data_IF_548671913564
#
_entry.id   IF_548671913564
#
_cell.length_a   1.000
_cell.length_b   1.000
_cell.length_c   1.000
_cell.angle_alpha   90.00
_cell.angle_beta   90.00
_cell.angle_gamma   90.00
#
_symmetry.space_group_name_H-M   'P 1'
#
loop_
_entity.id
_entity.type
_entity.pdbx_description
1 polymer ?
#
# COMPACT_ATOMS: atom_id res chain seq x y z
N UNK A 1 10.35 -5.88 7.61
CA UNK A 1 9.18 -5.33 8.14
C UNK A 1 8.22 -6.01 8.52
N UNK A 2 8.74 -6.56 9.34
CA UNK A 2 7.76 -7.56 10.25
C UNK A 2 6.83 -6.38 11.28
N UNK A 3 7.69 -5.41 11.74
CA UNK A 3 7.12 -4.51 12.91
C UNK A 3 6.12 -3.45 12.14
N UNK A 4 6.13 -3.30 10.95
CA UNK A 4 5.44 -2.08 9.86
C UNK A 4 4.02 -3.39 9.76
N UNK A 5 3.93 -4.35 9.46
CA UNK A 5 2.75 -5.07 9.43
C UNK A 5 2.20 -5.93 10.60
N UNK A 6 2.55 -5.66 11.41
CA UNK A 6 2.44 -5.77 12.64
C UNK A 6 1.13 -4.92 13.04
N UNK A 7 2.00 -3.45 12.98
CA UNK A 7 1.10 -1.82 13.44
C UNK A 7 -0.17 -2.20 12.23
N UNK A 8 -0.23 -2.41 11.37
CA UNK A 8 -1.31 -2.52 10.36
C UNK A 8 -2.73 -3.75 10.73
N UNK A 9 -1.83 -5.31 11.33
CA UNK A 9 -2.63 -5.61 12.04
C UNK A 9 -3.37 -5.02 13.01
N UNK A 10 -2.75 -4.79 14.31
CA UNK A 10 -2.88 -3.73 15.33
C UNK A 10 -4.54 -2.79 14.84
N UNK A 11 -4.13 -2.32 13.94
CA UNK A 11 -5.27 -0.78 13.89
C UNK A 11 -6.34 -1.55 13.09
N UNK A 12 -6.24 -2.95 12.11
CA UNK A 12 -7.35 -3.50 11.84
C UNK A 12 -7.93 -4.56 12.43
N UNK A 13 -7.73 -4.37 13.93
CA UNK A 13 -8.30 -5.43 15.00
C UNK A 13 -9.48 -4.30 15.39
N UNK A 14 -9.36 -2.93 15.46
CA UNK A 14 -10.50 -1.85 15.79
C UNK A 14 -11.05 -1.52 14.62
N UNK A 15 -10.89 -1.85 13.35
CA UNK A 15 -11.85 -1.90 12.34
C UNK A 15 -13.00 -2.08 12.00
N UNK A 16 -14.40 -1.44 11.30
CA UNK A 16 -15.21 -2.05 11.27
C UNK A 16 -14.66 -2.88 9.55
N UNK A 17 -15.82 -3.79 9.65
CA UNK A 17 -15.69 -5.25 8.66
C UNK A 17 -16.11 -4.51 7.00
N UNK A 18 -15.76 -3.53 6.85
CA UNK A 18 -16.35 -2.71 5.78
C UNK A 18 -14.96 -2.03 5.04
N UNK A 19 -15.36 -1.65 3.37
CA UNK A 19 -14.18 -1.27 2.27
C UNK A 19 -13.57 -0.21 3.56
N UNK A 20 -13.93 0.92 3.60
CA UNK A 20 -13.59 1.74 3.87
C UNK A 20 -12.59 2.04 5.16
N UNK A 21 -13.15 1.36 5.73
CA UNK A 21 -12.74 1.28 7.40
C UNK A 21 -11.41 0.15 7.33
N UNK A 22 -11.38 -0.85 6.53
CA UNK A 22 -10.37 -1.86 6.22
C UNK A 22 -9.13 -0.95 5.79
N UNK A 23 -9.46 -0.40 4.27
CA UNK A 23 -8.46 0.32 3.91
C UNK A 23 -8.35 1.60 4.85
N UNK A 24 -8.90 2.38 5.42
CA UNK A 24 -8.22 3.31 6.12
C UNK A 24 -7.16 2.99 7.16
N UNK A 25 -7.59 1.83 7.60
CA UNK A 25 -6.59 0.84 9.12
C UNK A 25 -5.36 0.72 8.18
N UNK A 26 -5.34 -0.15 6.56
CA UNK A 26 -4.15 -0.40 6.42
C UNK A 26 -3.22 0.81 6.00
N UNK A 27 -3.70 1.58 5.15
CA UNK A 27 -3.27 2.92 5.06
C UNK A 27 -2.25 3.64 6.20
N UNK A 28 -3.32 4.06 7.16
CA UNK A 28 -3.02 4.40 8.22
C UNK A 28 -2.06 3.62 9.55
N UNK A 29 -1.96 2.49 9.85
CA UNK A 29 -1.32 1.49 10.16
C UNK A 29 0.00 1.27 9.97
N UNK A 30 0.05 1.32 8.39
CA UNK A 30 1.31 1.06 7.44
C UNK A 30 2.48 2.24 7.79
N UNK A 31 1.56 3.27 7.86
CA UNK A 31 2.19 4.55 7.60
C UNK A 31 3.03 4.60 9.25
N UNK A 32 2.07 4.51 9.94
CA UNK A 32 2.34 5.10 11.53
C UNK A 32 3.77 4.08 11.90
N UNK A 33 3.65 2.68 11.37
CA UNK A 33 4.08 1.74 11.85
C UNK A 33 5.17 1.69 10.80
N UNK A 34 5.66 2.55 10.03
CA UNK A 34 6.93 2.28 9.17
C UNK A 34 8.31 2.28 9.99
N UNK A 35 9.38 1.59 9.83
CA UNK A 35 9.99 1.09 10.32
C UNK A 35 11.28 1.20 9.34
N UNK A 36 12.56 1.92 9.57
CA UNK A 36 13.64 2.46 8.30
C UNK A 36 13.39 2.59 7.25
N UNK A 37 13.73 2.51 5.92
CA UNK A 37 13.44 2.05 4.29
C UNK A 37 12.36 1.81 3.73
N UNK A 38 12.98 0.43 4.31
CA UNK A 38 12.17 -0.38 3.87
C UNK A 38 10.54 -0.79 3.77
N UNK A 39 10.31 -0.18 5.43
CA UNK A 39 8.95 0.26 5.79
C UNK A 39 8.30 1.26 5.55
N UNK A 40 9.36 2.40 5.49
CA UNK A 40 8.05 3.27 4.73
C UNK A 40 7.97 3.24 3.47
N UNK A 41 8.81 2.67 2.22
CA UNK A 41 8.17 1.81 0.96
C UNK A 41 7.14 1.15 1.02
N UNK A 42 7.06 0.09 2.12
CA UNK A 42 6.07 -0.52 2.19
C UNK A 42 4.67 0.39 2.35
N UNK A 43 4.80 1.06 3.30
CA UNK A 43 3.58 2.03 3.96
C UNK A 43 3.39 2.75 2.69
N UNK A 44 4.50 3.55 1.67
CA UNK A 44 3.79 3.71 0.22
C UNK A 44 2.84 2.98 -0.28
N UNK A 45 3.34 1.97 -0.81
CA UNK A 45 2.81 1.06 -1.76
C UNK A 45 1.58 0.73 -0.84
N UNK A 46 0.98 0.13 0.49
CA UNK A 46 0.03 -0.37 1.03
C UNK A 46 -0.93 0.92 1.20
N UNK A 47 -0.59 2.46 1.43
CA UNK A 47 -1.42 3.36 1.19
C UNK A 47 -1.92 4.08 -0.02
N UNK A 48 -0.80 3.42 -1.42
CA UNK A 48 -1.34 3.54 -2.27
C UNK A 48 -2.49 2.89 -3.18
N UNK A 49 -2.12 1.50 -2.98
CA UNK A 49 -3.28 0.61 -3.03
C UNK A 49 -4.75 0.90 -2.30
N UNK A 50 -4.41 1.34 -0.76
CA UNK A 50 -5.71 1.11 -0.28
C UNK A 50 -6.30 2.49 -0.52
N UNK A 51 -5.93 3.50 -0.40
CA UNK A 51 -6.87 5.11 -1.23
C UNK A 51 -7.25 4.65 -2.09
N UNK A 52 -6.93 4.26 -3.37
CA UNK A 52 -7.55 4.26 -4.24
C UNK A 52 -8.58 3.26 -4.30
N UNK A 53 -8.79 2.55 -3.19
CA UNK A 53 -10.21 1.48 -3.52
C UNK A 53 -11.16 1.64 -2.24
N UNK A 54 -11.16 2.61 -1.53
CA UNK A 54 -11.42 2.89 -0.32
C UNK A 54 -12.93 2.87 -0.28
N UNK A 55 -13.00 3.39 -1.72
CA UNK A 55 -14.77 4.11 -1.67
C UNK A 55 -15.16 3.09 -2.77
N UNK A 56 -14.72 2.16 -2.41
CA UNK A 56 -14.91 0.99 -4.24
C UNK A 56 -16.01 -0.13 -3.02
N UNK A 57 -17.35 -0.28 -3.30
CA UNK A 57 -18.25 -1.71 -3.03
C UNK A 57 -17.62 -2.80 -3.52
N UNK A 58 -17.00 -2.98 -4.65
CA UNK A 58 -16.14 -4.39 -5.44
C UNK A 58 -14.97 -3.39 -5.98
N UNK A 59 -13.82 -4.26 -5.84
CA UNK A 59 -12.70 -4.14 -6.75
C UNK A 59 -13.01 -4.83 -8.27
N UNK A 60 -12.93 -4.87 -8.94
CA UNK A 60 -12.91 -5.34 -10.29
C UNK A 60 -11.77 -5.27 -10.69
N UNK A 61 -10.81 -5.85 -11.60
CA UNK A 61 -9.61 -5.63 -12.51
C UNK A 61 -9.03 -3.97 -13.09
N UNK A 62 -9.97 -3.68 -13.28
CA UNK A 62 -9.35 -2.06 -14.10
C UNK A 62 -9.48 -1.43 -12.24
N UNK A 63 -9.67 -1.57 -11.54
CA UNK A 63 -9.78 -1.06 -10.54
C UNK A 63 -8.54 -1.68 -9.71
N UNK A 64 -8.30 -2.69 -9.61
CA UNK A 64 -7.15 -3.27 -9.07
C UNK A 64 -5.34 -3.07 -9.97
N UNK A 65 -5.77 -2.79 -11.24
CA UNK A 65 -4.83 -2.25 -12.29
C UNK A 65 -4.42 -0.94 -11.46
N UNK A 66 -5.37 0.28 -10.92
CA UNK A 66 -5.46 1.79 -10.79
C UNK A 66 -4.60 1.53 -9.36
N UNK A 67 -5.30 0.50 -8.75
CA UNK A 67 -4.51 0.60 -7.23
C UNK A 67 -3.08 0.49 -7.19
N UNK A 68 -2.62 -0.64 -8.29
CA UNK A 68 -1.35 -1.35 -8.30
C UNK A 68 -0.44 0.16 -9.27
N UNK A 69 -1.27 0.90 -9.97
CA UNK A 69 -0.72 1.94 -10.50
C UNK A 69 -0.09 2.90 -9.78
N UNK A 70 -1.24 3.50 -8.27
CA UNK A 70 -1.04 4.36 -7.05
C UNK A 70 -0.27 3.72 -5.91
N UNK A 71 -0.26 3.10 -6.11
CA UNK A 71 0.92 1.85 -5.24
C UNK A 71 2.09 2.10 -5.19
N UNK A 72 2.58 2.19 -7.23
CA UNK A 72 3.96 1.93 -7.43
C UNK A 72 4.21 3.74 -7.29
N UNK A 73 3.70 4.71 -7.73
CA UNK A 73 3.92 5.84 -7.69
C UNK A 73 3.84 6.40 -6.66
N UNK A 74 3.31 5.89 -5.08
CA UNK A 74 3.57 6.34 -4.01
C UNK A 74 5.42 5.51 -3.49
N UNK A 75 5.34 4.36 -4.00
CA UNK A 75 6.79 3.25 -3.56
C UNK A 75 8.24 4.39 -4.33
N UNK A 76 7.74 4.32 -5.77
CA UNK A 76 8.93 5.86 -6.56
C UNK A 76 8.94 6.63 -5.90
N UNK A 77 8.08 7.61 -5.30
CA UNK A 77 7.71 8.85 -4.63
C UNK A 77 8.51 9.05 -3.36
N UNK A 78 8.59 7.72 -2.94
CA UNK A 78 9.20 7.79 -1.49
C UNK A 78 10.51 7.63 -1.32
N UNK A 79 11.13 7.56 -2.49
CA UNK A 79 12.79 7.54 -2.28
C UNK A 79 13.58 8.92 -3.45
N UNK A 80 14.14 8.93 -2.69
CA UNK A 80 15.43 10.37 -3.33
C UNK A 80 15.85 9.39 -4.73
N UNK A 81 16.45 8.09 -4.60
CA UNK A 81 16.98 7.99 -5.79
C UNK A 81 16.80 6.34 -5.97
N UNK A 82 15.65 6.21 -6.55
CA UNK A 82 15.02 4.89 -6.99
C UNK A 82 15.66 3.33 -7.44
N UNK A 83 15.81 2.50 -7.14
CA UNK A 83 17.17 1.17 -7.48
C UNK A 83 16.02 0.29 -8.17
N UNK A 84 15.85 -0.27 -9.45
CA UNK A 84 15.92 -1.43 -9.82
C UNK A 84 16.40 -2.63 -9.21
N UNK A 85 15.53 -3.76 -9.04
CA UNK A 85 16.04 -4.99 -8.36
C UNK A 85 15.93 -4.89 -6.87
N UNK A 86 14.51 -4.37 -6.45
CA UNK A 86 14.12 -4.24 -5.61
C UNK A 86 12.79 -4.38 -5.43
N UNK A 87 11.65 -4.10 -4.41
CA UNK A 87 10.52 -4.01 -4.46
C UNK A 87 9.76 -3.44 -5.01
N UNK A 88 10.68 -1.77 -5.53
CA UNK A 88 9.97 -0.89 -6.61
C UNK A 88 9.93 -1.70 -7.81
N UNK A 89 10.50 -2.50 -8.50
CA UNK A 89 10.45 -3.03 -9.51
C UNK A 89 9.63 -4.23 -9.68
N UNK A 90 8.94 -4.80 -8.53
CA UNK A 90 7.83 -5.72 -7.99
C UNK A 90 7.12 -5.24 -8.48
N UNK A 91 6.75 -3.73 -7.48
CA UNK A 91 5.41 -3.24 -7.61
C UNK A 91 5.00 -2.67 -9.09
N UNK A 92 6.45 -2.20 -9.79
CA UNK A 92 6.16 -1.51 -10.78
C UNK A 92 5.60 -2.69 -11.91
N UNK A 93 6.36 -3.50 -12.17
CA UNK A 93 6.42 -4.34 -13.40
C UNK A 93 5.12 -5.10 -12.84
N UNK A 94 3.92 -5.48 -11.63
CA UNK A 94 2.93 -5.72 -11.40
C UNK A 94 2.27 -5.27 -11.80
N UNK A 95 2.13 -3.45 -11.93
CA UNK A 95 1.12 -2.68 -12.36
C UNK A 95 1.13 -2.64 -13.96
N UNK A 96 2.51 -2.83 -14.55
CA UNK A 96 2.22 -2.88 -16.05
C UNK A 96 1.64 -3.80 -16.77
N UNK A 97 1.79 -5.50 -15.52
CA UNK A 97 1.29 -6.34 -16.32
C UNK A 97 -0.54 -6.54 -15.99
N UNK A 98 -0.74 -5.54 -15.22
CA UNK A 98 -2.51 -6.07 -14.46
C UNK A 98 -3.32 -5.15 -15.90
#
# INVERSE_FOLDING_TARGET
MSLTLRSVVDELDGADPDMASVCKAIAHGSLMGARGNSGVIMSQILRGFSTTVADSTSVDGAAFASALAAAAEGAYGAVGNPVEGTILTVVRESSEAA
#
